data_IF_173015287212
#
_entry.id   IF_173015287212
#
_cell.length_a   1.000
_cell.length_b   1.000
_cell.length_c   1.000
_cell.angle_alpha   90.00
_cell.angle_beta   90.00
_cell.angle_gamma   90.00
#
_symmetry.space_group_name_H-M   'P 1'
#
loop_
_entity.id
_entity.type
_entity.pdbx_description
1 polymer ?
#
# COMPACT_ATOMS: atom_id res chain seq x y z
N UNK A 1 49.77 -16.47 37.87
CA UNK A 1 49.23 -15.38 37.91
C UNK A 1 49.26 -14.61 36.30
N UNK A 2 50.05 -14.55 35.65
CA UNK A 2 49.94 -14.32 34.51
C UNK A 2 48.62 -14.04 33.39
N UNK A 3 47.92 -15.36 33.63
CA UNK A 3 46.76 -15.89 32.55
C UNK A 3 45.43 -15.17 33.16
N UNK A 4 45.07 -14.35 34.17
CA UNK A 4 43.80 -13.47 34.42
C UNK A 4 43.86 -11.82 34.02
N UNK A 5 44.78 -11.02 33.84
CA UNK A 5 44.73 -10.18 32.81
C UNK A 5 44.85 -10.08 31.93
N UNK A 6 44.87 -11.24 31.18
CA UNK A 6 44.24 -10.95 29.44
C UNK A 6 42.56 -11.39 29.44
N UNK A 7 42.44 -12.12 30.01
CA UNK A 7 40.49 -11.66 30.27
C UNK A 7 40.00 -10.64 30.56
N UNK A 8 40.34 -9.86 31.64
CA UNK A 8 39.91 -8.65 31.65
C UNK A 8 39.97 -7.52 30.70
N UNK A 9 41.20 -7.64 29.57
CA UNK A 9 40.99 -6.72 28.85
C UNK A 9 40.06 -7.03 27.68
N UNK A 10 39.33 -7.77 27.37
CA UNK A 10 38.16 -7.92 26.65
C UNK A 10 37.06 -7.13 27.20
N UNK A 11 36.87 -6.77 28.71
CA UNK A 11 35.68 -6.57 29.21
C UNK A 11 35.79 -5.36 29.24
N UNK A 12 36.60 -4.57 29.21
CA UNK A 12 37.30 -3.31 29.47
C UNK A 12 36.88 -2.16 27.88
N UNK A 13 37.45 -3.54 26.77
CA UNK A 13 36.93 -2.54 25.38
C UNK A 13 35.40 -2.26 25.32
N UNK A 14 34.32 -3.34 25.88
CA UNK A 14 32.70 -2.67 26.20
C UNK A 14 32.36 -1.82 26.20
N UNK A 15 32.99 -1.60 27.56
CA UNK A 15 32.63 -0.25 28.31
C UNK A 15 33.62 1.12 28.15
N UNK A 16 33.85 1.48 27.09
CA UNK A 16 34.14 3.05 26.13
C UNK A 16 33.46 3.00 24.86
N UNK A 17 31.80 3.17 24.88
CA UNK A 17 31.64 3.26 23.68
C UNK A 17 29.77 2.98 23.67
N UNK A 18 28.98 3.81 24.67
CA UNK A 18 27.69 3.90 24.26
C UNK A 18 27.75 5.53 25.07
N UNK A 19 27.88 6.30 24.31
CA UNK A 19 27.61 8.18 24.74
C UNK A 19 26.18 8.41 24.23
N UNK A 20 25.56 8.14 25.44
CA UNK A 20 23.81 8.66 25.45
C UNK A 20 23.41 8.30 26.92
N UNK A 21 24.11 8.96 27.75
CA UNK A 21 23.96 9.49 29.15
C UNK A 21 22.70 10.33 28.47
N UNK A 22 21.53 10.51 27.72
CA UNK A 22 20.62 11.16 27.63
C UNK A 22 19.67 11.69 28.35
N UNK A 23 20.28 11.83 29.68
CA UNK A 23 18.73 12.17 31.05
C UNK A 23 19.39 13.73 31.14
N UNK A 24 19.87 14.25 31.06
CA UNK A 24 19.97 15.69 30.75
C UNK A 24 20.10 17.18 30.11
N UNK A 25 20.07 16.89 28.15
CA UNK A 25 19.79 17.65 27.48
C UNK A 25 18.54 17.39 26.66
N UNK A 26 17.14 17.06 27.14
CA UNK A 26 15.75 17.24 26.95
C UNK A 26 15.55 18.68 27.60
N UNK A 27 16.05 19.57 26.80
CA UNK A 27 15.55 20.75 26.95
C UNK A 27 14.28 21.04 26.23
N UNK A 28 13.57 20.82 27.41
CA UNK A 28 11.90 21.88 26.90
C UNK A 28 11.34 22.07 25.50
N UNK A 29 11.80 20.57 24.80
CA UNK A 29 11.44 20.59 24.04
C UNK A 29 9.46 20.39 24.13
N UNK A 30 8.61 20.90 24.42
CA UNK A 30 6.94 20.98 24.44
C UNK A 30 6.80 20.72 23.12
N UNK A 31 6.25 19.60 23.64
CA UNK A 31 5.84 18.51 22.09
C UNK A 31 4.77 19.64 21.66
N UNK A 32 4.78 20.37 21.07
CA UNK A 32 3.65 21.68 20.92
C UNK A 32 2.46 21.04 19.75
N UNK A 33 1.54 20.30 20.90
CA UNK A 33 0.36 19.83 20.58
C UNK A 33 -0.16 20.66 19.82
N UNK A 34 0.19 21.55 18.77
CA UNK A 34 -0.48 22.58 17.76
C UNK A 34 -1.75 22.93 17.94
N UNK A 35 -2.67 21.61 17.86
CA UNK A 35 -3.80 21.74 18.07
C UNK A 35 -4.71 20.61 18.77
N UNK A 36 -4.04 19.28 20.25
CA UNK A 36 -4.50 18.92 21.04
C UNK A 36 -3.93 17.23 20.20
N UNK A 37 -3.50 17.56 19.16
CA UNK A 37 -2.82 16.29 18.18
C UNK A 37 -1.45 15.90 18.24
N UNK A 38 -0.78 15.08 18.19
CA UNK A 38 0.32 14.41 18.23
C UNK A 38 1.36 14.78 16.79
N UNK A 39 2.30 15.54 16.93
CA UNK A 39 3.03 16.65 15.24
C UNK A 39 3.07 15.30 14.59
N UNK A 40 3.59 14.09 15.03
CA UNK A 40 3.15 12.78 14.07
C UNK A 40 2.14 12.35 13.10
N UNK A 41 1.26 12.09 13.94
CA UNK A 41 -0.12 12.26 13.53
C UNK A 41 -0.89 13.13 12.40
N UNK A 42 -1.02 14.55 12.90
CA UNK A 42 -0.97 15.39 11.92
C UNK A 42 -0.06 15.36 10.76
N UNK A 43 0.99 14.96 10.95
CA UNK A 43 2.15 14.75 9.59
C UNK A 43 1.63 13.79 8.58
N UNK A 44 1.06 12.70 9.55
CA UNK A 44 0.71 11.56 8.98
C UNK A 44 -0.73 11.53 7.98
N UNK A 45 -1.80 12.55 8.84
CA UNK A 45 -2.93 12.85 8.19
C UNK A 45 -3.19 13.80 7.29
N UNK A 46 -1.71 14.41 7.00
CA UNK A 46 -2.23 15.48 6.10
C UNK A 46 -1.11 14.71 4.46
N UNK A 47 -0.24 13.29 4.57
CA UNK A 47 0.15 12.87 3.94
C UNK A 47 -0.77 11.99 3.42
N UNK A 48 -1.63 11.18 3.78
CA UNK A 48 -2.69 10.48 3.58
C UNK A 48 -4.17 11.24 2.51
N UNK A 49 -4.21 12.61 3.13
CA UNK A 49 -4.80 13.84 2.90
C UNK A 49 -4.34 14.27 1.09
N UNK A 50 -2.37 14.12 0.90
CA UNK A 50 -2.34 14.22 -0.24
C UNK A 50 -2.44 12.90 -1.37
N UNK A 51 -1.85 12.29 -0.82
CA UNK A 51 -2.01 10.79 -1.46
C UNK A 51 -3.46 10.53 -1.99
N UNK A 52 -4.52 10.48 -0.78
CA UNK A 52 -5.56 10.61 -1.69
C UNK A 52 -6.52 11.72 -2.64
N UNK A 53 -6.27 12.99 -2.11
CA UNK A 53 -6.37 13.93 -3.35
C UNK A 53 -5.72 13.70 -4.45
N UNK A 54 -4.41 13.91 -4.95
CA UNK A 54 -3.24 13.69 -5.73
C UNK A 54 -3.90 12.27 -6.51
N UNK A 55 -3.89 11.19 -5.77
CA UNK A 55 -4.73 9.80 -6.57
C UNK A 55 -5.74 9.62 -7.07
N UNK A 56 -6.60 11.00 -6.42
CA UNK A 56 -8.43 10.46 -6.77
C UNK A 56 -8.32 11.51 -8.19
N UNK A 57 -7.75 12.79 -8.21
CA UNK A 57 -7.25 13.52 -9.12
C UNK A 57 -6.96 12.69 -10.47
N UNK A 58 -5.65 12.63 -10.28
CA UNK A 58 -4.89 12.02 -11.18
C UNK A 58 -5.75 10.41 -11.46
N UNK A 59 -6.05 9.79 -11.15
CA UNK A 59 -6.58 8.37 -11.57
C UNK A 59 -7.83 8.81 -12.02
N UNK A 60 -9.01 9.83 -12.26
CA UNK A 60 -9.97 10.54 -12.68
C UNK A 60 -9.79 10.86 -13.95
N UNK A 61 -8.21 11.58 -13.83
CA UNK A 61 -8.15 12.38 -15.08
C UNK A 61 -7.93 11.64 -15.88
N UNK A 62 -6.60 10.08 -15.61
CA UNK A 62 -7.04 9.11 -16.73
C UNK A 62 -7.93 8.82 -17.26
N UNK A 63 -8.59 8.36 -16.61
CA UNK A 63 -10.04 7.35 -16.77
C UNK A 63 -10.52 8.54 -18.08
N UNK A 64 -11.10 9.81 -17.54
CA UNK A 64 -11.41 10.74 -18.39
C UNK A 64 -11.02 11.09 -19.66
N UNK A 65 -9.69 11.14 -19.63
CA UNK A 65 -8.45 11.26 -21.27
C UNK A 65 -8.92 9.96 -21.29
N UNK A 66 -9.09 8.83 -21.26
CA UNK A 66 -9.40 7.68 -21.42
C UNK A 66 -10.67 7.22 -22.80
N UNK A 67 -11.98 7.66 -21.78
CA UNK A 67 -13.20 8.25 -21.96
C UNK A 67 -13.19 9.33 -23.24
N UNK A 68 -13.09 10.49 -22.82
CA UNK A 68 -13.14 11.69 -24.03
C UNK A 68 -11.73 11.14 -25.45
N UNK A 69 -11.11 10.04 -25.67
CA UNK A 69 -10.94 9.58 -26.35
C UNK A 69 -11.92 8.69 -27.53
N UNK A 70 -11.65 9.33 -29.11
CA UNK A 70 -13.11 9.35 -29.90
C UNK A 70 -13.61 8.05 -29.54
N UNK A 71 -14.84 7.82 -29.86
CA UNK A 71 -15.61 6.79 -29.67
C UNK A 71 -15.42 5.40 -30.75
N UNK A 72 -15.07 6.30 -31.92
CA UNK A 72 -14.77 5.23 -33.34
C UNK A 72 -13.06 4.49 -33.12
N UNK A 73 -12.08 5.36 -32.33
CA UNK A 73 -10.74 4.68 -32.11
C UNK A 73 -11.34 3.08 -31.39
N UNK A 74 -10.48 2.27 -31.76
CA UNK A 74 -10.50 0.93 -30.99
C UNK A 74 -9.30 1.10 -29.84
N UNK A 75 -10.04 0.58 -28.26
CA UNK A 75 -9.06 0.57 -27.44
C UNK A 75 -8.11 -0.25 -27.76
N UNK A 76 -6.71 0.09 -27.70
CA UNK A 76 -5.71 -1.03 -27.33
C UNK A 76 -5.56 -1.40 -26.22
N UNK A 77 -4.90 -2.21 -26.32
CA UNK A 77 -4.71 -3.35 -25.18
C UNK A 77 -4.31 -2.44 -23.83
N UNK A 78 -3.15 -1.30 -24.10
CA UNK A 78 -2.48 -0.67 -23.24
C UNK A 78 -3.42 0.44 -22.06
N UNK A 79 -4.26 0.60 -23.49
CA UNK A 79 -5.34 1.60 -22.79
C UNK A 79 -6.10 0.91 -21.93
N UNK A 80 -6.48 -0.47 -22.18
CA UNK A 80 -7.26 -1.06 -21.11
C UNK A 80 -6.77 -1.65 -19.98
N UNK A 81 -5.55 -1.74 -20.03
CA UNK A 81 -4.79 -2.15 -18.58
C UNK A 81 -4.46 -1.00 -18.13
N UNK A 82 -4.04 0.39 -18.29
CA UNK A 82 -3.97 1.47 -18.10
C UNK A 82 -5.54 1.92 -17.22
N UNK A 83 -6.63 1.53 -17.85
CA UNK A 83 -8.18 1.64 -17.04
C UNK A 83 -8.10 1.08 -16.12
N UNK A 84 -8.01 -0.19 -16.49
CA UNK A 84 -8.03 -1.21 -14.95
C UNK A 84 -7.33 -0.61 -14.02
N UNK A 85 -5.98 -0.26 -13.91
CA UNK A 85 -5.00 0.32 -13.11
C UNK A 85 -6.23 1.59 -12.35
N UNK A 86 -6.26 2.09 -12.91
CA UNK A 86 -6.68 3.62 -12.53
C UNK A 86 -8.31 2.98 -12.12
N UNK A 87 -9.38 2.41 -12.10
CA UNK A 87 -10.13 2.18 -11.33
C UNK A 87 -9.41 0.68 -10.23
N UNK A 88 -9.11 0.21 -10.42
CA UNK A 88 -7.75 -0.42 -8.90
C UNK A 88 -7.43 0.45 -8.07
N UNK A 89 -7.09 1.36 -8.33
CA UNK A 89 -6.45 2.60 -7.86
C UNK A 89 -7.59 3.33 -6.98
N UNK A 90 -8.43 3.85 -7.96
CA UNK A 90 -9.58 4.58 -7.32
C UNK A 90 -10.09 3.68 -6.28
N UNK A 91 -10.30 2.49 -6.37
CA UNK A 91 -10.99 1.81 -5.03
C UNK A 91 -10.29 1.54 -4.37
N UNK A 92 -8.95 1.41 -4.06
CA UNK A 92 -8.11 1.19 -3.08
C UNK A 92 -7.74 2.67 -1.90
N UNK A 93 -7.95 3.83 -2.69
CA UNK A 93 -7.77 5.09 -2.48
C UNK A 93 -9.50 5.57 -1.69
N UNK A 94 -10.19 5.18 -2.32
CA UNK A 94 -11.54 5.13 -1.37
C UNK A 94 -11.90 4.60 -0.75
N UNK A 95 -11.54 3.29 -0.63
CA UNK A 95 -12.10 1.95 0.25
C UNK A 95 -10.84 1.51 1.18
N UNK A 96 -10.17 2.00 0.99
CA UNK A 96 -8.62 1.60 1.89
C UNK A 96 -8.17 3.01 2.58
N UNK A 97 -7.72 3.46 2.34
CA UNK A 97 -7.14 5.23 2.52
C UNK A 97 -7.86 6.08 3.93
N UNK A 98 -8.93 5.88 3.74
CA UNK A 98 -9.60 7.05 5.02
C UNK A 98 -9.65 5.78 6.01
N UNK A 99 -9.78 4.39 5.93
CA UNK A 99 -9.52 3.45 7.07
C UNK A 99 -8.37 3.48 7.60
N UNK A 100 -7.19 3.44 6.42
CA UNK A 100 -5.58 3.49 7.16
C UNK A 100 -5.81 4.59 7.83
N UNK A 101 -5.82 5.69 7.87
CA UNK A 101 -5.45 6.84 8.13
C UNK A 101 -6.34 6.65 9.79
N UNK A 102 -7.47 6.44 9.65
CA UNK A 102 -8.66 6.66 10.50
C UNK A 102 -7.27 5.72 12.32
N UNK A 103 -7.36 4.46 11.45
CA UNK A 103 -6.52 3.44 12.24
C UNK A 103 -4.87 3.76 12.85
N UNK A 104 -4.78 4.94 12.38
CA UNK A 104 -2.93 5.37 12.21
C UNK A 104 -3.22 5.95 13.20
N UNK A 105 -4.43 7.13 13.61
CA UNK A 105 -4.28 8.21 14.11
C UNK A 105 -5.18 7.53 15.60
N UNK A 106 -6.06 6.31 15.25
CA UNK A 106 -6.65 5.72 16.71
C UNK A 106 -5.72 4.22 17.07
N UNK A 107 -4.93 4.08 18.19
CA UNK A 107 -4.33 3.68 18.85
C UNK A 107 -4.87 2.25 19.46
N UNK A 108 -6.56 2.22 18.80
CA UNK A 108 -7.14 1.23 18.92
C UNK A 108 -8.31 0.81 18.00
N UNK A 109 -8.58 -0.66 17.47
CA UNK A 109 -9.34 -0.53 16.19
C UNK A 109 -10.68 -0.79 16.81
N UNK A 110 -12.24 -0.08 16.53
CA UNK A 110 -13.25 0.03 16.52
C UNK A 110 -13.78 -0.34 15.79
N UNK A 111 -13.30 -0.84 14.34
CA UNK A 111 -14.10 -1.25 13.33
C UNK A 111 -14.42 -2.75 13.41
N UNK A 112 -14.20 -3.51 14.56
CA UNK A 112 -14.73 -5.06 14.60
C UNK A 112 -14.16 -5.73 13.48
N UNK A 113 -14.02 -7.30 13.77
CA UNK A 113 -13.17 -7.98 13.25
C UNK A 113 -13.44 -8.57 11.77
N UNK A 114 -14.76 -7.89 11.19
CA UNK A 114 -15.06 -8.13 9.76
C UNK A 114 -14.06 -6.97 8.80
N UNK A 115 -14.21 -5.60 9.75
CA UNK A 115 -13.57 -4.59 8.30
C UNK A 115 -11.96 -4.88 9.03
N UNK A 116 -11.73 -5.18 10.05
CA UNK A 116 -10.00 -5.63 9.94
C UNK A 116 -9.67 -6.71 8.93
N UNK A 117 -10.42 -8.21 8.71
CA UNK A 117 -10.42 -8.85 8.09
C UNK A 117 -10.49 -8.03 6.19
N UNK A 118 -11.28 -7.23 6.22
CA UNK A 118 -11.67 -6.78 4.87
C UNK A 118 -10.21 -5.80 4.54
N UNK A 119 -10.09 -4.92 5.19
CA UNK A 119 -8.82 -4.07 4.31
C UNK A 119 -7.28 -4.49 4.45
N UNK A 120 -7.20 -5.47 4.97
CA UNK A 120 -5.82 -6.52 4.79
C UNK A 120 -6.10 -6.88 4.15
N UNK A 121 -7.27 -7.70 3.53
CA UNK A 121 -7.61 -8.94 2.14
C UNK A 121 -7.53 -7.71 1.05
N UNK A 122 -8.45 -6.54 1.37
CA UNK A 122 -8.39 -5.66 0.11
C UNK A 122 -6.99 -4.97 -0.46
N UNK A 123 -6.24 -4.28 0.46
CA UNK A 123 -5.08 -4.46 0.18
C UNK A 123 -4.14 -5.02 -0.41
N UNK A 124 -3.93 -6.43 -0.21
CA UNK A 124 -3.33 -7.53 -0.69
C UNK A 124 -3.81 -7.40 -2.14
N UNK A 125 -5.14 -7.61 -2.76
CA UNK A 125 -6.10 -8.00 -3.41
C UNK A 125 -5.71 -6.74 -4.17
N UNK A 126 -5.60 -5.40 -4.01
CA UNK A 126 -4.90 -4.05 -5.04
C UNK A 126 -3.67 -3.92 -5.19
N UNK A 127 -2.65 -4.19 -4.52
CA UNK A 127 -1.81 -4.86 -4.55
C UNK A 127 -0.86 -5.48 -5.34
N UNK A 128 -1.67 -6.59 -5.41
CA UNK A 128 -1.80 -8.41 -6.56
C UNK A 128 -1.53 -7.45 -7.86
N UNK A 129 -3.66 -6.72 -7.97
CA UNK A 129 -3.52 -6.57 -9.23
C UNK A 129 -2.90 -5.60 -10.01
N UNK A 130 -2.00 -4.73 -9.40
CA UNK A 130 -1.03 -3.36 -9.86
C UNK A 130 -0.43 -4.60 -10.41
N UNK A 131 0.73 -5.01 -9.13
CA UNK A 131 1.70 -6.17 -9.72
C UNK A 131 1.95 -6.68 -10.94
N UNK A 132 0.29 -7.02 -11.19
CA UNK A 132 -0.45 -8.18 -12.69
C UNK A 132 -0.71 -7.88 -13.89
N UNK A 133 -1.09 -6.36 -13.50
CA UNK A 133 -1.19 -5.14 -14.25
C UNK A 133 -0.22 -4.95 -14.85
N UNK A 134 1.48 -4.41 -14.44
CA UNK A 134 2.30 -3.91 -14.73
C UNK A 134 3.05 -4.72 -15.53
N UNK A 135 2.60 -6.37 -15.17
CA UNK A 135 3.59 -7.36 -15.80
C UNK A 135 3.12 -7.96 -17.05
N UNK A 136 2.05 -8.04 -16.72
CA UNK A 136 0.68 -7.89 -18.35
C UNK A 136 0.99 -7.05 -19.38
N UNK A 137 1.01 -5.33 -18.93
CA UNK A 137 1.38 -4.12 -20.00
C UNK A 137 2.71 -4.35 -20.29
N UNK A 138 3.76 -5.17 -19.58
CA UNK A 138 5.23 -5.41 -19.85
C UNK A 138 5.01 -6.30 -20.99
N UNK A 139 4.34 -7.31 -20.95
CA UNK A 139 4.19 -8.56 -21.80
C UNK A 139 3.93 -7.77 -23.48
N UNK A 140 2.63 -7.53 -23.16
CA UNK A 140 2.36 -6.90 -24.17
C UNK A 140 3.19 -5.93 -25.11
N UNK A 141 3.69 -4.91 -24.35
CA UNK A 141 4.54 -4.14 -24.89
C UNK A 141 5.66 -4.85 -25.65
N UNK A 142 6.25 -6.17 -25.13
CA UNK A 142 7.17 -7.00 -25.20
C UNK A 142 6.91 -7.70 -27.03
N UNK A 143 5.28 -8.08 -26.65
CA UNK A 143 4.76 -8.91 -27.44
C UNK A 143 4.52 -8.15 -29.46
N UNK A 144 4.05 -6.64 -28.61
CA UNK A 144 3.89 -5.94 -29.75
C UNK A 144 5.48 -5.13 -30.38
N UNK A 145 6.29 -5.31 -29.86
CA UNK A 145 7.23 -5.35 -30.70
C UNK A 145 8.28 -6.09 -31.56
N UNK A 146 8.18 -7.88 -30.45
CA UNK A 146 8.69 -9.16 -31.64
C UNK A 146 7.94 -9.40 -32.36
N UNK A 147 6.45 -9.51 -32.21
CA UNK A 147 5.70 -9.96 -33.33
C UNK A 147 4.71 -8.54 -33.46
N UNK A 148 4.91 -7.63 -34.44
CA UNK A 148 4.27 -7.05 -35.13
C UNK A 148 2.61 -6.79 -35.21
N UNK A 149 2.12 -6.49 -34.42
CA UNK A 149 0.81 -7.08 -34.60
C UNK A 149 -0.54 -6.58 -35.46
N UNK A 150 -1.04 -7.60 -36.44
CA UNK A 150 -1.53 -7.50 -37.81
C UNK A 150 -2.84 -8.01 -37.13
N UNK A 151 -2.99 -7.66 -35.66
CA UNK A 151 -4.38 -8.19 -35.61
C UNK A 151 -5.71 -7.34 -35.13
N UNK A 152 -7.09 -7.41 -35.65
CA UNK A 152 -8.20 -6.22 -35.79
C UNK A 152 -8.13 -6.08 -33.99
N UNK A 153 -8.26 -4.35 -33.78
CA UNK A 153 -8.07 -4.18 -32.87
C UNK A 153 -9.44 -4.52 -31.50
N UNK A 154 -10.13 -5.37 -32.05
CA UNK A 154 -11.92 -5.98 -31.76
C UNK A 154 -11.01 -7.35 -31.08
N UNK A 155 -10.42 -7.55 -31.68
CA UNK A 155 -9.92 -9.44 -30.97
C UNK A 155 -8.97 -8.99 -29.87
N UNK A 156 -8.18 -7.97 -30.10
CA UNK A 156 -6.99 -7.57 -28.96
C UNK A 156 -7.61 -6.84 -27.73
N UNK A 157 -8.87 -5.78 -27.78
CA UNK A 157 -9.57 -5.67 -26.62
C UNK A 157 -10.44 -7.23 -25.91
N UNK A 158 -10.46 -7.69 -26.51
CA UNK A 158 -11.05 -8.79 -26.35
C UNK A 158 -10.37 -9.55 -24.68
N UNK A 159 -8.73 -9.58 -26.25
CA UNK A 159 -8.06 -10.84 -25.32
C UNK A 159 -7.43 -10.03 -23.61
N UNK A 160 -7.57 -8.43 -23.59
CA UNK A 160 -7.15 -7.82 -22.71
C UNK A 160 -8.05 -7.66 -21.54
N UNK A 161 -9.14 -7.97 -21.99
CA UNK A 161 -10.44 -7.80 -20.84
C UNK A 161 -10.38 -9.48 -20.45
N UNK A 162 -10.33 -10.36 -21.15
CA UNK A 162 -9.94 -11.53 -20.55
C UNK A 162 -8.90 -11.80 -19.14
N UNK A 163 -7.36 -11.08 -19.80
CA UNK A 163 -6.48 -10.91 -18.23
C UNK A 163 -6.68 -9.99 -17.77
N UNK A 164 -7.59 -9.02 -18.00
CA UNK A 164 -7.93 -8.14 -16.74
C UNK A 164 -8.34 -8.88 -15.92
N UNK A 165 -9.80 -9.87 -16.50
CA UNK A 165 -10.40 -10.95 -15.32
C UNK A 165 -9.89 -11.62 -14.64
N UNK A 166 -8.53 -12.44 -15.38
CA UNK A 166 -7.96 -13.72 -14.66
C UNK A 166 -7.34 -12.66 -13.96
N UNK A 167 -6.51 -11.93 -13.91
CA UNK A 167 -5.59 -10.76 -13.16
C UNK A 167 -6.48 -10.61 -11.80
N UNK A 168 -8.10 -10.36 -11.71
CA UNK A 168 -8.74 -10.51 -10.85
C UNK A 168 -8.88 -11.49 -9.69
N UNK A 169 -9.56 -12.61 -10.82
CA UNK A 169 -9.87 -13.70 -9.97
C UNK A 169 -8.05 -14.44 -9.42
N UNK A 170 -7.07 -14.58 -9.62
CA UNK A 170 -6.06 -14.72 -9.72
C UNK A 170 -5.13 -13.91 -8.03
N UNK A 171 -5.63 -12.48 -8.21
CA UNK A 171 -5.53 -11.69 -6.75
C UNK A 171 -6.63 -11.93 -5.83
N UNK A 172 -7.06 -11.87 -6.31
CA UNK A 172 -8.65 -12.53 -5.03
C UNK A 172 -8.52 -13.93 -4.34
N UNK A 173 -7.98 -14.87 -5.65
CA UNK A 173 -7.40 -16.38 -4.53
C UNK A 173 -6.04 -15.75 -4.03
N UNK A 174 -5.14 -15.68 -4.16
CA UNK A 174 -4.15 -15.41 -3.74
C UNK A 174 -3.98 -14.49 -2.13
N UNK A 175 -4.64 -13.93 -2.73
CA UNK A 175 -5.33 -12.99 -1.08
C UNK A 175 -6.18 -13.60 -0.45
N UNK A 176 -7.21 -14.87 -0.62
CA UNK A 176 -7.56 -15.68 0.09
C UNK A 176 -6.84 -15.92 1.94
N UNK A 177 -5.76 -16.59 1.82
CA UNK A 177 -5.21 -16.90 3.14
C UNK A 177 -4.73 -15.59 3.85
N UNK A 178 -4.85 -14.26 3.86
CA UNK A 178 -4.74 -13.21 4.36
C UNK A 178 -5.90 -12.88 5.31
N UNK A 179 -6.89 -13.23 4.97
CA UNK A 179 -8.67 -13.45 5.65
C UNK A 179 -8.45 -14.34 6.69
N UNK A 180 -7.71 -15.29 6.72
CA UNK A 180 -7.51 -16.57 7.73
C UNK A 180 -6.37 -15.94 8.68
N UNK A 181 -5.36 -15.35 8.12
CA UNK A 181 -4.18 -14.80 9.57
C UNK A 181 -4.70 -13.67 10.39
N UNK A 182 -5.27 -12.90 9.63
CA UNK A 182 -5.69 -11.25 10.33
C UNK A 182 -6.69 -12.02 11.48
N UNK A 183 -6.64 -11.33 12.65
CA UNK A 183 -7.65 -12.12 13.85
C UNK A 183 -7.79 -10.75 14.52
N UNK A 184 -9.12 -10.52 15.10
CA UNK A 184 -9.08 -9.41 16.09
C UNK A 184 -9.28 -10.11 17.60
N UNK A 185 -7.71 -9.59 18.57
CA UNK A 185 -7.49 -9.61 19.53
C UNK A 185 -8.22 -8.18 20.22
N UNK A 186 -8.37 -8.63 21.67
CA UNK A 186 -9.04 -8.00 22.74
C UNK A 186 -8.02 -7.98 24.10
N UNK A 187 -7.62 -6.82 24.23
CA UNK A 187 -6.42 -6.46 25.05
C UNK A 187 -7.01 -5.90 26.47
N UNK A 188 -6.39 -5.95 27.74
CA UNK A 188 -7.01 -6.11 29.21
C UNK A 188 -7.71 -4.68 29.27
N UNK A 189 -7.84 -4.09 28.46
CA UNK A 189 -8.94 -2.60 28.83
C UNK A 189 -9.76 -2.33 27.68
N UNK A 190 -10.86 -2.99 27.45
CA UNK A 190 -11.34 -3.43 26.14
C UNK A 190 -10.46 -2.30 24.75
N UNK A 191 -9.03 -1.93 25.15
CA UNK A 191 -8.85 -2.03 23.24
C UNK A 191 -8.92 -3.15 22.58
N UNK A 192 -9.31 -2.87 21.27
CA UNK A 192 -8.63 -3.80 20.29
C UNK A 192 -7.55 -4.08 19.18
N UNK A 193 -7.24 -4.77 18.29
CA UNK A 193 -5.61 -4.73 18.13
C UNK A 193 -6.29 -5.95 16.86
N UNK A 194 -5.95 -5.08 15.71
CA UNK A 194 -5.83 -5.99 14.36
C UNK A 194 -4.72 -6.56 13.78
N UNK A 195 -4.24 -7.94 14.16
CA UNK A 195 -2.74 -8.17 13.85
C UNK A 195 -2.94 -9.75 13.26
#
# INVERSE_FOLDING_TARGET
>A
VSKNLIMNLSESVWLAGEPWNLTVLEEDGEKKNLFGIDTSNYIALLFFLLIFTLGVLGNSMVITVLARSKPGKPRSTTNIFILNLSIADLFYLLFCIPFQSTIYVMNTWVFGAFICKFIHYFFTVSMLVSIFTLSAMSVDRYVAIVHSRKSSSIRVARHALVGVVAIWLLSLAMAAPRMHYYNLFHGGRNETYCW
#
